data_IF_617901078528
#
_entry.id   IF_617901078528
#
_cell.length_a   1.000
_cell.length_b   1.000
_cell.length_c   1.000
_cell.angle_alpha   90.00
_cell.angle_beta   90.00
_cell.angle_gamma   90.00
#
_symmetry.space_group_name_H-M   'P 1'
#
loop_
_entity.id
_entity.type
_entity.pdbx_description
1 polymer ?
#
# COMPACT_ATOMS: atom_id res chain seq x y z
N UNK A 1 -19.29 1.58 10.86
CA UNK A 1 -18.68 1.45 9.75
C UNK A 1 -18.25 0.18 9.82
N UNK A 2 -17.82 -0.34 8.66
CA UNK A 2 -16.77 -1.91 8.30
C UNK A 2 -16.55 -1.69 7.09
N UNK A 3 -15.07 -2.60 7.24
CA UNK A 3 -14.18 -2.79 5.68
C UNK A 3 -14.97 -3.58 4.64
N UNK A 4 -15.10 -3.51 3.42
CA UNK A 4 -16.26 -4.52 2.77
C UNK A 4 -14.75 -5.00 2.22
N UNK A 5 -13.84 -5.01 2.25
CA UNK A 5 -12.62 -5.62 1.24
C UNK A 5 -11.77 -4.32 1.08
N UNK A 6 -10.76 -5.04 -0.32
CA UNK A 6 -9.96 -4.17 -1.07
C UNK A 6 -10.23 -4.61 -2.62
N UNK A 7 -9.63 -3.93 -3.21
CA UNK A 7 -9.16 -3.54 -4.82
C UNK A 7 -7.73 -3.76 -4.95
N UNK A 8 -6.86 -4.28 -5.63
CA UNK A 8 -5.97 -4.60 -5.93
C UNK A 8 -5.45 -4.07 -7.69
N UNK A 9 -4.87 -2.92 -7.75
CA UNK A 9 -4.17 -2.52 -9.10
C UNK A 9 -2.79 -2.60 -9.13
N UNK A 10 -2.22 -3.27 -10.35
CA UNK A 10 -1.42 -3.22 -10.66
C UNK A 10 -1.19 -2.41 -11.95
N UNK A 11 -0.37 -1.27 -11.58
CA UNK A 11 -0.25 -0.39 -12.93
C UNK A 11 1.59 0.36 -13.06
N UNK A 12 1.68 0.39 -14.47
CA UNK A 12 2.70 0.54 -15.15
C UNK A 12 2.98 2.11 -15.08
N UNK A 13 3.91 2.77 -14.92
CA UNK A 13 4.25 4.37 -15.01
C UNK A 13 5.27 4.19 -15.84
N UNK A 14 5.23 4.74 -17.04
CA UNK A 14 6.32 5.06 -18.41
C UNK A 14 7.34 6.48 -17.05
N UNK A 15 8.22 6.33 -17.19
CA UNK A 15 9.63 7.39 -16.63
C UNK A 15 9.89 8.43 -17.81
N UNK A 16 10.37 9.44 -17.65
CA UNK A 16 11.13 9.86 -18.92
C UNK A 16 12.16 9.23 -19.34
N UNK A 17 12.85 8.62 -18.30
CA UNK A 17 14.01 7.77 -18.18
C UNK A 17 13.70 6.61 -19.58
N UNK A 18 12.65 6.20 -19.81
CA UNK A 18 12.13 5.45 -20.93
C UNK A 18 12.17 3.70 -19.82
N UNK A 19 12.53 3.99 -18.61
CA UNK A 19 12.35 2.95 -17.96
C UNK A 19 10.78 2.63 -17.56
N UNK A 20 10.44 1.60 -17.25
CA UNK A 20 8.59 1.57 -16.86
C UNK A 20 8.77 1.36 -15.45
N UNK A 21 8.00 1.70 -14.31
CA UNK A 21 8.10 1.85 -12.73
C UNK A 21 6.63 1.01 -12.87
N UNK A 22 6.83 -0.56 -12.32
CA UNK A 22 5.62 -1.08 -11.87
C UNK A 22 4.85 -0.35 -10.21
N UNK A 23 3.91 -0.40 -10.10
CA UNK A 23 3.23 -0.11 -8.38
C UNK A 23 1.89 -0.73 -8.34
N UNK A 24 1.67 -1.20 -7.53
CA UNK A 24 0.28 -2.01 -6.54
C UNK A 24 -0.54 -0.91 -5.86
N UNK A 25 -1.33 -0.45 -6.55
CA UNK A 25 -1.93 0.33 -5.46
C UNK A 25 -3.00 -0.62 -4.71
N UNK A 26 -3.33 -0.27 -3.84
CA UNK A 26 -4.28 -1.04 -3.11
C UNK A 26 -5.65 0.01 -2.60
N UNK A 27 -6.90 -0.05 -2.83
CA UNK A 27 -8.12 0.13 -2.43
C UNK A 27 -8.58 -0.17 -1.05
N UNK A 28 -9.19 0.26 -0.43
CA UNK A 28 -9.84 -0.21 0.92
C UNK A 28 -11.16 0.37 0.65
N UNK A 29 -12.05 -0.38 0.68
CA UNK A 29 -13.66 0.28 0.77
C UNK A 29 -14.11 -0.60 1.77
N UNK A 30 -15.20 0.97 2.46
CA UNK A 30 -16.05 0.93 3.22
C UNK A 30 -17.38 0.44 3.07
N UNK A 31 -18.84 0.03 3.83
CA UNK A 31 -20.12 0.15 3.73
C UNK A 31 -20.80 1.36 3.97
N UNK A 32 -19.97 2.10 4.25
CA UNK A 32 -20.56 4.09 4.46
C UNK A 32 -19.58 4.28 3.22
N UNK A 33 -19.05 4.34 2.34
CA UNK A 33 -18.77 4.53 1.01
C UNK A 33 -17.01 5.34 0.98
N UNK A 34 -16.78 5.86 2.16
CA UNK A 34 -15.76 6.00 2.20
C UNK A 34 -14.31 5.29 2.16
N UNK A 35 -13.03 5.49 1.11
CA UNK A 35 -12.15 5.04 0.72
C UNK A 35 -11.01 5.19 1.48
N UNK A 36 -10.21 4.27 1.38
CA UNK A 36 -8.61 4.52 1.66
C UNK A 36 -7.75 3.85 0.59
N UNK A 37 -6.19 4.50 0.76
CA UNK A 37 -5.27 4.05 -0.57
C UNK A 37 -4.40 4.16 -0.01
N UNK A 38 -3.24 2.96 -0.42
CA UNK A 38 -2.06 2.68 -0.63
C UNK A 38 -1.32 2.30 -1.20
N UNK A 39 -0.37 2.38 -1.61
CA UNK A 39 0.72 1.71 -2.29
C UNK A 39 2.20 0.97 -1.82
N UNK A 40 2.39 0.00 -2.62
CA UNK A 40 3.53 -0.59 -3.19
C UNK A 40 4.54 -0.17 -4.12
N UNK A 41 5.21 0.62 -4.04
CA UNK A 41 6.12 1.20 -5.07
C UNK A 41 7.24 0.43 -5.52
N UNK A 42 7.38 0.57 -6.68
CA UNK A 42 8.59 0.08 -7.71
C UNK A 42 8.95 -1.35 -7.58
N UNK A 43 7.75 -2.12 -8.16
CA UNK A 43 8.02 -3.42 -8.63
C UNK A 43 8.83 -4.01 -9.18
N UNK A 44 9.36 -2.65 -9.91
CA UNK A 44 10.53 -3.28 -11.19
C UNK A 44 12.00 -4.15 -11.03
N UNK A 45 12.38 -4.24 -9.70
CA UNK A 45 13.52 -4.46 -9.12
C UNK A 45 13.14 -6.37 -8.30
N UNK A 46 11.78 -6.73 -8.60
CA UNK A 46 11.21 -8.22 -8.26
C UNK A 46 11.83 -9.10 -9.61
N UNK A 47 12.42 -9.89 -9.61
CA UNK A 47 12.51 -11.10 -10.26
C UNK A 47 11.51 -11.63 -10.90
N UNK A 48 10.80 -11.73 -11.77
CA UNK A 48 9.81 -12.53 -12.46
C UNK A 48 8.98 -13.71 -12.07
N UNK A 49 10.43 -14.44 -11.51
CA UNK A 49 9.71 -15.83 -10.81
C UNK A 49 9.43 -15.54 -9.57
N UNK A 50 9.96 -14.36 -8.66
CA UNK A 50 9.25 -14.67 -7.23
C UNK A 50 8.37 -13.70 -7.07
N UNK A 51 7.63 -12.91 -8.47
CA UNK A 51 6.51 -11.89 -8.47
C UNK A 51 4.98 -12.96 -8.17
N UNK A 52 4.58 -12.02 -6.96
CA UNK A 52 3.38 -12.49 -6.17
C UNK A 52 2.18 -12.31 -6.77
N UNK A 53 1.75 -13.84 -6.91
CA UNK A 53 -0.12 -13.58 -7.19
C UNK A 53 -0.65 -12.94 -6.55
N UNK A 54 -0.80 -11.29 -7.08
CA UNK A 54 -2.08 -10.54 -6.64
C UNK A 54 -3.25 -10.63 -6.19
N UNK A 55 -3.77 -11.68 -7.07
CA UNK A 55 -5.53 -12.10 -7.29
C UNK A 55 -5.38 -12.56 -6.07
N UNK A 56 -4.84 -13.58 -5.77
CA UNK A 56 -4.41 -14.40 -4.74
C UNK A 56 -4.34 -13.80 -3.38
N UNK A 57 -3.67 -12.98 -3.26
CA UNK A 57 -3.28 -12.27 -2.49
C UNK A 57 -4.40 -11.52 -1.48
N UNK A 58 -5.19 -10.47 -2.81
CA UNK A 58 -6.15 -9.62 -3.11
C UNK A 58 -7.06 -10.73 -2.45
N UNK A 59 -7.68 -11.95 -2.51
CA UNK A 59 -8.73 -12.44 -2.27
C UNK A 59 -8.59 -12.97 -0.85
N UNK A 60 -7.37 -13.27 -0.40
CA UNK A 60 -6.84 -14.01 1.08
C UNK A 60 -7.04 -12.86 1.72
N UNK A 61 -6.95 -11.76 1.78
CA UNK A 61 -6.58 -10.32 2.76
C UNK A 61 -8.18 -10.13 2.71
N UNK A 62 -9.29 -9.97 1.60
CA UNK A 62 -10.02 -9.96 1.47
C UNK A 62 -11.55 -10.61 2.55
N UNK A 63 -10.62 -11.89 2.35
CA UNK A 63 -11.72 -12.95 3.58
C UNK A 63 -11.34 -12.97 4.79
N UNK A 64 -10.11 -12.27 5.28
CA UNK A 64 -10.15 -11.84 6.49
C UNK A 64 -10.18 -10.71 6.79
N UNK A 65 -10.08 -9.73 6.01
CA UNK A 65 -10.54 -7.83 6.02
C UNK A 65 -11.91 -7.64 6.84
N UNK A 66 -12.94 -8.31 5.77
CA UNK A 66 -14.18 -8.36 5.64
C UNK A 66 -14.79 -8.08 6.93
N UNK A 67 -15.45 -6.89 7.06
CA UNK A 67 -16.15 -6.71 8.34
C UNK A 67 -15.60 -6.05 9.63
N UNK A 68 -14.15 -5.89 9.11
CA UNK A 68 -13.05 -5.20 10.26
C UNK A 68 -13.53 -3.77 10.13
N UNK A 69 -13.17 -3.40 11.15
CA UNK A 69 -13.87 -2.02 12.17
C UNK A 69 -12.33 -1.01 11.42
N UNK A 70 -12.87 -0.22 10.85
CA UNK A 70 -11.67 0.74 10.01
C UNK A 70 -10.79 1.55 11.22
N UNK A 71 -11.60 1.71 12.09
CA UNK A 71 -10.74 2.70 13.56
C UNK A 71 -9.71 1.54 14.02
N UNK A 72 -9.58 0.47 13.77
CA UNK A 72 -8.54 -0.32 14.56
C UNK A 72 -7.87 -1.15 13.66
N UNK A 73 -6.51 -0.36 13.31
CA UNK A 73 -5.53 -0.82 12.39
C UNK A 73 -4.87 -2.19 12.50
N UNK A 74 -4.77 -1.88 14.30
CA UNK A 74 -3.33 -3.11 14.34
C UNK A 74 -4.56 -4.76 14.75
N UNK A 75 -5.29 -4.57 15.13
CA UNK A 75 -6.66 -5.74 14.76
C UNK A 75 -6.66 -6.18 13.36
N UNK A 76 -6.95 -5.17 12.50
CA UNK A 76 -6.68 -5.46 10.99
C UNK A 76 -5.59 -6.18 10.60
N UNK A 77 -4.50 -5.69 11.12
CA UNK A 77 -2.84 -5.73 10.55
C UNK A 77 -2.51 -7.16 11.10
N UNK A 78 -2.86 -7.33 12.38
CA UNK A 78 -3.04 -8.92 12.91
C UNK A 78 -3.65 -9.69 12.28
N UNK A 79 -4.95 -9.70 11.60
CA UNK A 79 -5.81 -10.80 11.16
C UNK A 79 -4.95 -10.77 9.79
N UNK A 80 -4.06 -10.13 8.98
CA UNK A 80 -3.65 -10.23 7.70
C UNK A 80 -2.16 -10.95 8.42
N UNK A 81 -1.29 -10.13 8.93
CA UNK A 81 0.06 -10.81 9.01
C UNK A 81 -0.41 -12.13 9.35
N UNK A 82 -0.91 -12.93 9.96
CA UNK A 82 -1.30 -14.42 10.54
C UNK A 82 -0.51 -15.09 9.26
N UNK A 83 -0.95 -14.53 7.80
CA UNK A 83 -0.61 -15.03 6.55
C UNK A 83 0.87 -15.59 6.07
N UNK A 84 1.77 -14.64 7.20
CA UNK A 84 3.55 -14.68 6.71
C UNK A 84 4.07 -15.01 7.96
N UNK A 85 4.66 -16.65 7.36
CA UNK A 85 5.48 -17.52 8.27
C UNK A 85 7.20 -16.66 9.03
N UNK A 86 6.63 -16.86 10.27
CA UNK A 86 7.79 -16.11 11.01
C UNK A 86 9.06 -16.38 10.46
N UNK A 87 9.85 -15.78 9.86
CA UNK A 87 11.14 -16.24 9.62
C UNK A 87 11.76 -16.44 8.16
N UNK A 88 11.19 -16.21 7.35
CA UNK A 88 11.22 -16.17 5.39
C UNK A 88 12.64 -15.17 5.34
N UNK A 89 14.22 -15.13 5.41
CA UNK A 89 14.94 -13.95 4.96
C UNK A 89 14.83 -14.47 3.11
N UNK A 90 14.81 -13.11 2.66
CA UNK A 90 14.94 -12.60 1.50
C UNK A 90 13.88 -12.66 0.26
N UNK A 91 13.11 -13.53 0.41
CA UNK A 91 11.51 -14.50 -0.57
C UNK A 91 10.76 -13.46 -0.10
N UNK A 92 10.39 -13.22 1.24
CA UNK A 92 9.39 -12.69 1.92
C UNK A 92 9.03 -10.97 2.21
N UNK A 93 9.91 -10.57 1.12
CA UNK A 93 9.93 -9.32 1.49
C UNK A 93 8.53 -8.61 0.79
N UNK A 94 7.83 -8.55 -0.78
CA UNK A 94 7.33 -8.58 -1.19
C UNK A 94 5.87 -8.44 -0.75
N UNK A 95 5.50 -9.88 0.04
CA UNK A 95 4.26 -9.63 0.32
C UNK A 95 4.44 -9.03 1.67
N UNK A 96 5.33 -9.08 2.78
CA UNK A 96 5.36 -7.64 3.53
C UNK A 96 5.10 -6.12 2.94
N UNK A 97 5.58 -5.91 1.74
CA UNK A 97 5.08 -4.59 0.86
C UNK A 97 4.00 -4.09 0.85
N UNK A 98 3.12 -5.25 0.62
CA UNK A 98 1.51 -5.47 0.63
C UNK A 98 0.97 -5.03 2.12
N UNK A 99 1.65 -6.02 2.69
CA UNK A 99 1.09 -5.00 4.14
C UNK A 99 1.37 -3.50 4.43
N UNK A 100 2.52 -2.96 4.50
CA UNK A 100 2.99 -1.31 4.06
C UNK A 100 1.74 -0.86 3.46
N UNK A 101 1.42 -1.26 2.32
CA UNK A 101 0.95 -0.89 0.94
C UNK A 101 -0.56 -0.86 2.09
N UNK A 102 -1.32 -1.82 2.65
CA UNK A 102 -2.81 -1.94 3.17
C UNK A 102 -2.19 -1.03 4.88
N UNK A 103 -1.42 -0.78 5.53
CA UNK A 103 -0.85 -0.14 6.65
C UNK A 103 -1.40 0.91 6.34
N UNK A 104 -0.87 1.57 4.88
CA UNK A 104 -0.89 3.20 4.59
C UNK A 104 -1.97 3.45 4.18
N UNK A 105 -3.19 2.67 2.95
CA UNK A 105 -4.43 2.83 3.19
C UNK A 105 -5.31 2.59 3.70
N UNK A 106 -5.12 1.95 5.21
CA UNK A 106 -5.65 2.25 7.03
C UNK A 106 -5.66 3.19 7.36
N UNK A 107 -4.32 4.04 7.31
CA UNK A 107 -4.20 5.17 8.17
C UNK A 107 -4.86 6.16 7.29
N UNK A 108 -4.64 6.17 5.86
CA UNK A 108 -5.72 7.20 4.85
C UNK A 108 -7.41 7.56 4.97
N UNK A 109 -7.24 5.89 5.17
CA UNK A 109 -8.92 5.43 5.49
C UNK A 109 -9.30 6.27 6.81
N UNK A 110 -8.59 6.23 8.08
CA UNK A 110 -8.77 6.31 9.26
C UNK A 110 -8.42 7.87 9.30
N UNK A 111 -8.02 8.47 8.53
CA UNK A 111 -7.70 10.21 8.68
C UNK A 111 -9.07 10.89 7.53
N UNK A 112 -9.43 10.15 6.81
CA UNK A 112 -10.78 10.39 6.27
C UNK A 112 -12.05 10.43 7.20
N UNK A 113 -12.15 9.28 7.81
CA UNK A 113 -13.37 8.36 8.77
C UNK A 113 -13.49 9.87 9.88
N UNK A 114 -12.36 10.42 10.24
CA UNK A 114 -12.11 11.20 11.18
C UNK A 114 -11.86 12.74 10.86
N UNK A 115 -11.87 12.98 9.10
CA UNK A 115 -11.62 14.09 8.74
C UNK A 115 -10.29 15.24 9.43
N UNK A 116 -9.47 13.87 9.94
CA UNK A 116 -7.74 15.28 9.68
C UNK A 116 -7.02 14.41 9.05
N UNK A 117 -5.66 15.12 9.27
CA UNK A 117 -4.88 14.75 7.97
C UNK A 117 -3.91 13.71 8.89
N UNK A 118 -3.46 12.77 8.70
CA UNK A 118 -2.75 11.29 8.98
C UNK A 118 -1.65 11.88 9.85
N UNK A 119 -1.20 13.03 9.87
CA UNK A 119 0.04 13.26 10.80
C UNK A 119 -0.10 13.78 12.09
N UNK A 120 -1.49 13.40 12.12
CA UNK A 120 -2.57 14.77 13.25
C UNK A 120 -2.48 12.79 14.18
N UNK A 121 -2.87 11.99 13.49
CA UNK A 121 -3.16 10.53 14.27
C UNK A 121 -1.79 10.15 14.54
N UNK A 122 -0.46 10.84 14.04
CA UNK A 122 0.73 10.46 14.16
C UNK A 122 1.77 11.16 15.47
N UNK A 123 0.93 12.06 16.13
CA UNK A 123 1.99 13.33 16.93
C UNK A 123 1.84 14.35 16.84
N UNK A 124 0.63 14.69 15.69
CA UNK A 124 0.56 16.26 15.02
C UNK A 124 1.72 16.73 14.12
N UNK A 125 1.49 18.15 13.69
CA UNK A 125 1.72 19.06 12.80
C UNK A 125 3.30 19.37 13.45
N UNK A 126 4.98 19.10 12.97
CA UNK A 126 6.15 19.45 13.53
C UNK A 126 7.08 20.49 12.92
N UNK A 127 6.20 21.00 11.57
CA UNK A 127 6.89 21.67 10.73
C UNK A 127 6.06 21.70 9.35
N UNK A 128 6.21 23.04 8.56
CA UNK A 128 4.77 23.60 7.19
C UNK A 128 5.77 23.02 5.86
N UNK A 129 7.16 22.93 5.78
CA UNK A 129 7.50 22.32 5.15
C UNK A 129 8.13 21.20 5.06
N UNK A 130 8.46 20.32 4.20
CA UNK A 130 10.45 19.26 4.33
C UNK A 130 10.97 19.63 2.82
N UNK A 131 11.94 20.05 3.38
CA UNK A 131 13.18 19.78 2.56
C UNK A 131 13.56 18.24 2.00
N UNK A 132 13.10 18.85 0.42
CA UNK A 132 13.34 17.96 -0.69
C UNK A 132 14.17 17.63 -1.83
N UNK A 133 14.86 16.58 -2.23
CA UNK A 133 15.92 16.66 -3.09
C UNK A 133 15.61 15.49 -4.08
N UNK A 134 15.39 16.25 -4.91
CA UNK A 134 14.85 15.23 -6.46
C UNK A 134 16.11 14.87 -6.92
N UNK A 135 16.48 13.61 -7.38
CA UNK A 135 17.45 12.79 -7.85
C UNK A 135 17.37 13.48 -9.66
N UNK A 136 18.42 13.78 -10.25
CA UNK A 136 18.92 13.87 -11.20
C UNK A 136 19.12 13.23 -12.82
N UNK A 137 18.50 12.21 -13.41
CA UNK A 137 18.64 11.35 -14.23
C UNK A 137 18.77 12.03 -15.72
N UNK A 138 19.90 10.79 -16.41
CA UNK A 138 20.12 11.71 -18.07
C UNK A 138 18.48 10.55 -18.49
N UNK A 139 18.38 11.80 -19.40
CA UNK A 139 16.49 11.01 -20.23
C UNK A 139 17.52 11.20 -21.76
N UNK A 140 16.67 10.02 -21.97
CA UNK A 140 17.71 9.52 -23.41
C UNK A 140 17.08 10.65 -24.50
N UNK A 141 18.02 10.87 -25.51
CA UNK A 141 17.62 11.52 -26.49
C UNK A 141 17.23 10.52 -27.40
N UNK A 142 16.04 11.63 -28.02
CA UNK A 142 15.05 10.80 -29.04
C UNK A 142 15.95 10.61 -30.19
N UNK A 143 16.32 9.40 -30.67
CA UNK A 143 16.94 9.66 -32.05
C UNK A 143 16.06 10.02 -33.28
#
# INVERSE_FOLDING_TARGET
MKITGTKFFLIEVPRETGAISEHLLIRIDTDAGVVGWGELSDLAHIHPATFPNFDALEEEINFRIAGADPLNISATMDRVGAIMPPGGHQFESYQRGVLVALDIGLHDLLGKILEVPVYTLLGGKRRDRIPFCYPIFPVATPI
#
